data_IF_736660704961
#
_entry.id   IF_736660704961
#
_cell.length_a   1.000
_cell.length_b   1.000
_cell.length_c   1.000
_cell.angle_alpha   90.00
_cell.angle_beta   90.00
_cell.angle_gamma   90.00
#
_symmetry.space_group_name_H-M   'P 1'
#
loop_
_entity.id
_entity.type
_entity.pdbx_description
1 polymer ?
#
# COMPACT_ATOMS: atom_id res chain seq x y z
N UNK A 1 -4.90 -12.12 7.40
CA UNK A 1 -4.06 -11.45 8.26
C UNK A 1 -3.20 -10.45 8.48
N UNK A 2 -2.26 -11.61 9.00
CA UNK A 2 -0.71 -10.81 9.27
C UNK A 2 0.00 -10.30 8.04
N UNK A 3 -0.07 -10.63 6.92
CA UNK A 3 0.30 -9.70 5.99
C UNK A 3 -0.61 -8.37 5.51
N UNK A 4 -1.86 -8.28 5.82
CA UNK A 4 -2.48 -6.91 5.81
C UNK A 4 -2.01 -5.99 6.73
N UNK A 5 -2.46 -6.57 7.52
CA UNK A 5 -1.67 -5.43 9.11
C UNK A 5 -0.36 -4.97 9.33
N UNK A 6 0.99 -5.50 8.13
CA UNK A 6 1.85 -5.13 8.43
C UNK A 6 1.86 -4.21 7.43
N UNK A 7 1.25 -4.60 5.89
CA UNK A 7 1.58 -3.95 4.88
C UNK A 7 0.88 -2.12 5.39
N UNK A 8 0.05 -1.79 6.38
CA UNK A 8 -0.61 -0.82 6.80
C UNK A 8 0.26 -0.06 8.24
N UNK A 9 1.11 -1.02 8.40
CA UNK A 9 1.98 -0.31 9.69
C UNK A 9 3.29 0.27 8.32
N UNK A 10 3.62 -0.23 7.70
CA UNK A 10 4.64 -0.11 6.74
C UNK A 10 4.38 1.64 5.91
N UNK A 11 2.59 0.95 5.42
CA UNK A 11 2.06 3.08 4.91
C UNK A 11 2.15 3.57 6.38
N UNK A 12 1.75 3.65 7.34
CA UNK A 12 1.50 4.48 8.18
C UNK A 12 3.27 5.04 9.03
N UNK A 13 3.88 4.10 9.16
CA UNK A 13 5.25 4.63 8.86
C UNK A 13 6.11 5.29 8.46
N UNK A 14 5.65 5.21 6.78
CA UNK A 14 6.31 5.94 5.59
C UNK A 14 5.23 7.39 5.48
N UNK A 15 4.16 7.16 5.47
CA UNK A 15 3.19 8.41 5.53
C UNK A 15 2.69 8.60 6.82
N UNK A 16 2.22 8.22 7.59
CA UNK A 16 1.43 8.90 8.78
C UNK A 16 1.82 10.71 9.26
N UNK A 17 2.33 11.63 8.29
CA UNK A 17 1.84 12.50 8.36
C UNK A 17 0.64 13.23 7.24
N UNK A 18 0.82 12.11 6.44
CA UNK A 18 -0.10 12.28 4.68
C UNK A 18 -1.61 11.56 4.84
N UNK A 19 -1.10 10.31 5.27
CA UNK A 19 -1.94 9.76 5.36
C UNK A 19 -3.24 9.58 6.87
N UNK A 20 -4.36 10.43 6.41
CA UNK A 20 -5.53 10.66 7.67
C UNK A 20 -5.61 8.97 8.59
N UNK A 21 -5.78 7.81 7.95
CA UNK A 21 -5.85 6.52 8.53
C UNK A 21 -5.52 5.29 7.11
N UNK A 22 -5.50 4.17 7.73
CA UNK A 22 -5.15 3.01 6.74
C UNK A 22 -6.26 2.20 7.82
N UNK A 23 -7.30 2.02 6.90
CA UNK A 23 -8.28 0.69 7.09
C UNK A 23 -8.35 -0.50 7.16
N UNK A 24 -8.26 -1.91 7.59
CA UNK A 24 -8.38 -3.15 7.77
C UNK A 24 -9.79 -3.43 6.81
N UNK A 25 -9.88 -4.03 5.99
CA UNK A 25 -11.41 -4.37 5.76
C UNK A 25 -11.45 -5.67 5.60
N UNK A 26 -11.90 -6.75 5.80
CA UNK A 26 -12.12 -8.13 6.30
C UNK A 26 -12.25 -8.58 4.90
N UNK A 27 -11.86 -9.38 4.14
CA UNK A 27 -12.88 -9.83 2.70
C UNK A 27 -12.63 -10.98 2.79
N UNK A 28 -13.33 -11.90 1.38
CA UNK A 28 -13.80 -13.14 1.58
C UNK A 28 -13.00 -13.97 0.06
N UNK A 29 -12.86 -15.06 0.10
CA UNK A 29 -12.58 -15.49 -1.64
C UNK A 29 -10.84 -15.41 -1.60
N UNK A 30 -9.82 -15.19 -0.99
CA UNK A 30 -8.54 -14.72 -0.71
C UNK A 30 -8.34 -13.92 -1.27
N UNK A 31 -8.99 -12.93 -1.51
CA UNK A 31 -8.71 -11.38 -1.67
C UNK A 31 -7.59 -10.63 -1.23
N UNK A 32 -7.02 -9.24 -1.76
CA UNK A 32 -6.17 -8.66 -1.41
C UNK A 32 -6.31 -7.36 -2.23
N UNK A 33 -6.52 -6.23 -1.77
CA UNK A 33 -6.59 -5.13 -2.52
C UNK A 33 -6.56 -4.16 -1.93
N UNK A 34 -5.93 -3.22 -2.41
CA UNK A 34 -5.16 -2.12 -1.74
C UNK A 34 -5.78 -0.53 -2.37
N UNK A 35 -6.56 0.31 -1.69
CA UNK A 35 -7.35 0.61 -2.20
C UNK A 35 -6.84 2.09 -1.87
N UNK A 36 -6.23 3.51 -2.68
CA UNK A 36 -6.25 4.86 -1.99
C UNK A 36 -7.28 5.84 -1.96
N UNK A 37 -8.13 6.11 -1.24
CA UNK A 37 -9.53 6.46 -0.98
C UNK A 37 -10.51 5.58 -1.68
N UNK A 38 -11.04 6.10 -2.92
CA UNK A 38 -11.65 4.84 -4.04
C UNK A 38 -11.27 4.04 -4.78
N UNK A 39 -10.13 4.47 -5.63
CA UNK A 39 -8.99 4.03 -6.58
C UNK A 39 -8.29 2.54 -5.89
N UNK A 40 -8.42 1.57 -6.71
CA UNK A 40 -7.91 0.20 -6.78
C UNK A 40 -6.54 1.13 -7.39
N UNK A 41 -5.12 0.60 -6.17
CA UNK A 41 -3.83 0.65 -6.75
C UNK A 41 -3.12 -0.04 -6.59
N UNK A 42 -3.76 -1.28 -5.91
CA UNK A 42 -3.00 -2.86 -6.49
C UNK A 42 -4.53 -4.54 -6.05
N UNK A 43 -4.37 -4.91 -6.71
CA UNK A 43 -4.86 -6.41 -6.61
C UNK A 43 -3.85 -7.22 -6.79
N UNK A 44 -4.71 -8.42 -5.69
CA UNK A 44 -3.64 -9.39 -5.87
C UNK A 44 -4.29 -10.61 -6.75
N UNK A 45 -6.20 -10.75 -7.25
CA UNK A 45 -6.14 -11.07 -8.04
C UNK A 45 -5.46 -11.10 -9.78
N UNK A 46 -5.33 -9.76 -10.02
CA UNK A 46 -4.73 -9.22 -11.06
C UNK A 46 -3.29 -9.43 -11.30
N UNK A 47 -2.38 -9.35 -10.30
CA UNK A 47 -0.85 -8.78 -10.49
C UNK A 47 -0.56 -10.78 -10.14
N UNK A 48 -1.46 -11.29 -9.69
CA UNK A 48 -0.91 -13.16 -9.48
C UNK A 48 0.00 -13.04 -8.27
N UNK A 49 0.25 -12.61 -7.48
CA UNK A 49 1.35 -12.42 -6.76
C UNK A 49 0.52 -11.58 -5.41
N UNK A 50 1.33 -11.26 -4.16
CA UNK A 50 1.51 -10.87 -3.35
C UNK A 50 2.12 -9.51 -3.43
N UNK A 51 1.75 -8.13 -3.03
CA UNK A 51 2.46 -6.92 -3.06
C UNK A 51 3.91 -6.89 -2.34
N UNK A 52 4.86 -6.33 -2.65
CA UNK A 52 6.09 -5.94 -2.03
C UNK A 52 5.75 -4.59 -1.54
N UNK A 53 6.46 -3.87 0.28
CA UNK A 53 6.03 -3.22 1.27
C UNK A 53 6.41 -1.79 -0.22
N UNK A 54 7.90 -2.13 -0.74
CA UNK A 54 8.34 -0.96 -1.45
C UNK A 54 6.90 -0.37 -2.68
N UNK A 55 6.96 -1.60 -3.32
CA UNK A 55 5.89 -1.62 -4.16
C UNK A 55 4.33 -0.63 -3.78
N UNK A 56 3.90 -0.56 -2.72
CA UNK A 56 2.90 -0.12 -1.91
C UNK A 56 3.32 1.31 -1.78
N UNK A 57 4.55 1.23 -0.80
CA UNK A 57 5.34 2.80 -0.67
C UNK A 57 5.26 3.68 -2.35
N UNK A 58 5.76 3.21 -3.11
CA UNK A 58 5.65 4.05 -4.33
C UNK A 58 4.95 4.01 -4.95
N UNK A 59 3.44 3.29 -5.48
CA UNK A 59 1.59 3.52 -5.71
C UNK A 59 1.30 4.48 -4.70
N UNK A 60 1.43 4.98 -3.95
CA UNK A 60 0.67 5.71 -2.62
C UNK A 60 1.67 7.18 -2.81
N UNK A 61 2.65 7.14 -3.18
CA UNK A 61 3.57 8.24 -3.23
C UNK A 61 3.40 8.76 -4.30
N UNK A 62 3.20 8.23 -5.25
CA UNK A 62 2.84 8.69 -6.89
C UNK A 62 1.71 9.11 -6.96
N UNK A 63 0.34 9.00 -5.85
CA UNK A 63 -0.52 9.62 -6.19
C UNK A 63 -0.49 11.21 -5.16
N UNK A 64 0.28 10.77 -3.94
CA UNK A 64 0.20 11.81 -2.95
C UNK A 64 1.33 12.77 -2.49
N UNK A 65 2.11 12.77 -3.33
CA UNK A 65 3.22 13.51 -2.92
C UNK A 65 4.78 12.57 -3.73
N UNK A 66 4.42 12.92 -5.10
CA UNK A 66 5.18 12.71 -6.34
C UNK A 66 6.04 12.52 -6.03
N UNK A 67 6.83 14.09 -5.88
CA UNK A 67 8.07 14.64 -5.57
C UNK A 67 9.15 14.09 -4.15
N UNK A 68 8.38 13.44 -3.65
CA UNK A 68 8.95 12.93 -2.12
C UNK A 68 10.03 11.30 -2.69
N UNK A 69 10.86 11.90 -2.01
CA UNK A 69 12.21 10.60 -2.07
C UNK A 69 11.77 9.68 -1.23
N UNK A 70 11.57 8.03 -1.59
CA UNK A 70 11.39 7.18 -0.28
C UNK A 70 12.45 5.92 -0.11
N UNK A 71 13.66 6.91 -0.78
CA UNK A 71 15.08 6.34 -0.53
C UNK A 71 15.32 5.11 -0.85
N UNK A 72 15.63 3.72 -0.04
CA UNK A 72 15.77 2.45 -0.80
C UNK A 72 14.60 2.05 -1.08
N UNK A 73 13.49 2.61 -1.13
CA UNK A 73 12.31 2.04 -1.63
C UNK A 73 12.30 2.74 -3.40
N UNK A 74 13.02 3.77 -3.60
CA UNK A 74 13.41 4.23 -4.65
C UNK A 74 14.50 3.41 -5.62
N UNK A 75 15.02 2.74 -5.11
CA UNK A 75 15.88 2.37 -5.31
C UNK A 75 16.01 0.26 -6.17
N UNK A 76 16.59 0.00 -7.10
CA UNK A 76 15.79 -1.42 -7.69
C UNK A 76 16.20 -2.31 -6.59
#
# INVERSE_FOLDING_TARGET
>A
MLRAAWLAQELLNTFGQDLGEVALQPGTGGILEIRLDDELIFSRKEAGRFPESKELKQLVRDRIAPDRPLGHSDKK
#
